data_IF_643045085892
#
_entry.id   IF_643045085892
#
_cell.length_a   1.000
_cell.length_b   1.000
_cell.length_c   1.000
_cell.angle_alpha   90.00
_cell.angle_beta   90.00
_cell.angle_gamma   90.00
#
_symmetry.space_group_name_H-M   'P 1'
#
loop_
_entity.id
_entity.type
_entity.pdbx_description
1 polymer ?
#
# COMPACT_ATOMS: atom_id res chain seq x y z
N UNK A 1 9.83 4.48 19.20
CA UNK A 1 10.64 5.33 18.53
C UNK A 1 9.81 4.87 16.94
N UNK A 2 8.90 5.94 16.12
CA UNK A 2 8.19 5.56 15.07
C UNK A 2 9.01 5.39 13.88
N UNK A 3 9.40 3.99 13.53
CA UNK A 3 9.98 3.69 12.74
C UNK A 3 9.46 3.74 11.21
N UNK A 4 9.77 4.19 10.62
CA UNK A 4 9.19 4.55 8.96
C UNK A 4 9.25 3.16 8.23
N UNK A 5 8.63 2.56 7.55
CA UNK A 5 8.50 1.20 6.80
C UNK A 5 8.00 1.45 5.60
N UNK A 6 8.54 0.04 4.49
CA UNK A 6 7.72 0.54 3.32
C UNK A 6 6.38 0.55 3.32
N UNK A 7 5.28 -0.08 3.96
CA UNK A 7 4.36 0.02 3.75
C UNK A 7 3.32 1.22 4.46
N UNK A 8 4.09 1.86 5.13
CA UNK A 8 3.59 2.89 5.87
C UNK A 8 3.94 4.22 4.67
N UNK A 9 5.52 4.08 4.09
CA UNK A 9 5.43 5.03 3.05
C UNK A 9 4.20 4.67 1.54
N UNK A 10 3.82 3.72 1.49
CA UNK A 10 2.63 3.46 0.21
C UNK A 10 1.39 3.88 0.78
N UNK A 11 1.01 3.95 2.08
CA UNK A 11 -0.21 4.23 2.67
C UNK A 11 -0.09 6.06 2.76
N UNK A 12 1.18 6.53 2.81
CA UNK A 12 1.00 8.13 2.55
C UNK A 12 1.07 8.28 0.95
N UNK A 13 1.71 7.73 0.37
CA UNK A 13 1.39 8.04 -1.03
C UNK A 13 -0.12 7.75 -1.67
N UNK A 14 -0.69 6.85 -1.31
CA UNK A 14 -2.28 6.40 -1.49
C UNK A 14 -3.20 7.67 -1.02
N UNK A 15 -2.83 7.62 0.36
CA UNK A 15 -3.66 9.36 1.08
C UNK A 15 -3.46 10.30 -0.12
N UNK A 16 -1.89 10.81 0.02
CA UNK A 16 -1.94 12.33 -0.87
C UNK A 16 -2.38 12.01 -2.36
N UNK A 17 -2.36 10.71 -2.92
CA UNK A 17 -3.23 10.37 -4.03
C UNK A 17 -4.50 10.37 -4.55
N UNK A 18 -4.94 10.09 -3.30
CA UNK A 18 -6.60 9.97 -2.69
C UNK A 18 -7.13 11.21 -2.80
N UNK A 19 -5.99 12.38 -1.87
CA UNK A 19 -6.49 13.80 -1.60
C UNK A 19 -6.36 14.63 -3.19
N UNK A 20 -5.20 14.57 -3.39
CA UNK A 20 -5.64 15.17 -5.62
C UNK A 20 -6.52 14.50 -6.33
N UNK A 21 -6.81 13.32 -6.09
CA UNK A 21 -7.69 12.78 -7.16
C UNK A 21 -9.53 13.20 -7.08
N UNK A 22 -9.35 13.38 -5.33
CA UNK A 22 -10.86 14.15 -5.11
C UNK A 22 -10.77 15.80 -5.45
N UNK A 23 -9.33 16.72 -5.31
CA UNK A 23 -9.74 17.96 -5.97
C UNK A 23 -9.89 17.98 -7.13
N UNK A 24 -9.11 17.43 -8.27
CA UNK A 24 -9.15 17.58 -9.61
C UNK A 24 -10.40 16.92 -10.02
N UNK A 25 -11.31 16.31 -9.28
CA UNK A 25 -12.38 15.49 -9.52
C UNK A 25 -11.77 14.35 -10.78
N UNK A 26 -10.75 14.00 -10.83
CA UNK A 26 -9.88 12.79 -11.48
C UNK A 26 -10.77 11.39 -10.98
N UNK A 27 -10.89 11.24 -9.18
CA UNK A 27 -11.61 10.23 -8.74
C UNK A 27 -12.99 10.42 -8.26
N UNK A 28 -14.08 9.35 -8.78
CA UNK A 28 -15.35 9.27 -8.20
C UNK A 28 -15.40 8.87 -6.98
N UNK A 29 -16.66 9.05 -6.39
CA UNK A 29 -16.87 8.74 -5.06
C UNK A 29 -16.36 7.22 -4.67
N UNK A 30 -16.90 6.70 -5.67
CA UNK A 30 -17.07 4.64 -5.59
C UNK A 30 -15.50 4.36 -5.97
N UNK A 31 -14.33 5.41 -6.64
CA UNK A 31 -13.30 4.74 -6.94
C UNK A 31 -12.46 5.59 -5.52
N UNK A 32 -12.97 6.15 -5.03
CA UNK A 32 -12.32 7.03 -3.43
C UNK A 32 -12.43 6.09 -2.28
N UNK A 33 -13.49 5.18 -2.61
CA UNK A 33 -13.98 4.57 -1.40
C UNK A 33 -13.20 3.07 -1.68
N UNK A 34 -13.24 2.90 -2.59
CA UNK A 34 -11.75 1.10 -2.88
C UNK A 34 -10.73 1.97 -2.65
N UNK A 35 -10.06 2.90 -3.05
CA UNK A 35 -8.69 3.32 -2.47
C UNK A 35 -8.92 3.24 -0.62
N UNK A 36 -9.70 4.01 -0.21
CA UNK A 36 -9.47 4.44 1.28
C UNK A 36 -9.70 2.74 1.40
N UNK A 37 -10.18 1.77 1.40
CA UNK A 37 -10.22 0.51 1.67
C UNK A 37 -8.70 -0.34 1.17
N UNK A 38 -8.12 -0.17 0.43
CA UNK A 38 -6.30 -0.35 0.30
C UNK A 38 -5.95 0.30 1.09
N UNK A 39 -6.13 1.39 1.68
CA UNK A 39 -5.20 2.13 2.55
C UNK A 39 -5.55 1.90 4.06
N UNK A 40 -6.49 1.01 4.46
CA UNK A 40 -7.02 0.44 5.60
C UNK A 40 -6.30 -0.88 5.73
N UNK A 41 -6.31 -1.45 4.27
CA UNK A 41 -5.29 -2.55 4.15
C UNK A 41 -3.99 -2.66 4.15
N UNK A 42 -3.72 -1.93 3.73
CA UNK A 42 -2.01 -1.91 3.56
C UNK A 42 -1.43 -1.76 4.80
N UNK A 43 -2.39 -0.19 5.91
CA UNK A 43 -2.14 0.21 7.04
C UNK A 43 -2.17 -0.85 7.73
N UNK A 44 -3.38 -2.15 7.97
CA UNK A 44 -3.49 -3.16 8.71
C UNK A 44 -2.12 -4.03 8.62
N UNK A 45 -1.66 -4.43 7.61
CA UNK A 45 -0.66 -5.32 6.93
C UNK A 45 0.84 -4.93 7.19
N UNK A 46 0.25 -3.20 7.79
CA UNK A 46 2.15 -2.69 7.97
C UNK A 46 1.99 -2.95 9.60
N UNK A 47 1.03 -2.56 10.36
CA UNK A 47 1.34 -2.95 12.00
C UNK A 47 0.95 -4.71 12.16
N UNK A 48 0.75 -5.85 11.34
CA UNK A 48 0.91 -6.89 11.35
C UNK A 48 2.33 -7.20 10.79
N UNK A 49 2.60 -6.70 10.34
CA UNK A 49 4.76 -6.88 9.73
C UNK A 49 5.11 -6.83 11.17
N UNK A 50 4.86 -5.26 12.03
CA UNK A 50 5.39 -4.80 12.88
C UNK A 50 5.28 -5.68 14.32
N UNK A 51 3.47 -6.25 14.36
CA UNK A 51 3.77 -6.89 15.84
C UNK A 51 4.32 -8.57 15.23
N UNK A 52 4.64 -8.77 14.45
CA UNK A 52 5.24 -10.48 14.31
C UNK A 52 6.72 -10.33 13.67
N UNK A 53 7.36 -8.86 13.15
CA UNK A 53 8.68 -8.76 13.44
C UNK A 53 9.68 -7.53 14.21
N UNK A 54 9.72 -8.20 15.15
CA UNK A 54 10.47 -7.36 16.37
C UNK A 54 11.70 -6.79 15.81
N UNK A 55 12.67 -6.82 14.58
CA UNK A 55 13.29 -5.94 14.14
C UNK A 55 13.40 -5.40 13.08
N UNK A 56 13.50 -3.74 12.72
CA UNK A 56 13.28 -3.06 11.89
C UNK A 56 13.50 -3.49 9.97
N UNK A 57 14.60 -3.93 10.53
CA UNK A 57 15.59 -4.44 9.34
C UNK A 57 14.65 -5.60 8.58
N UNK A 58 14.27 -6.86 9.11
CA UNK A 58 13.41 -7.59 8.67
C UNK A 58 11.97 -7.22 8.29
N UNK A 59 11.81 -6.24 8.98
CA UNK A 59 10.18 -5.44 8.61
C UNK A 59 10.64 -4.76 7.59
N UNK A 60 11.56 -4.11 6.62
CA UNK A 60 12.05 -3.58 5.23
C UNK A 60 12.16 -5.18 4.56
N UNK A 61 12.97 -5.64 4.97
CA UNK A 61 13.35 -6.41 3.69
C UNK A 61 11.59 -7.46 3.39
N UNK A 62 11.35 -7.80 4.50
CA UNK A 62 9.71 -8.51 4.41
C UNK A 62 8.84 -7.80 3.68
N UNK A 63 8.27 -6.69 3.55
CA UNK A 63 7.72 -5.92 3.19
C UNK A 63 8.01 -5.78 1.52
N UNK A 64 9.26 -5.06 1.56
CA UNK A 64 9.86 -4.78 -0.44
C UNK A 64 9.61 -6.27 -0.79
N UNK A 65 9.93 -7.40 -0.27
CA UNK A 65 9.33 -8.86 -1.08
C UNK A 65 7.91 -8.87 -1.27
N UNK A 66 6.93 -8.41 -0.26
CA UNK A 66 5.82 -8.34 -0.56
C UNK A 66 5.03 -7.45 -1.55
N UNK A 67 5.80 -6.22 -1.42
CA UNK A 67 5.69 -5.00 -2.18
C UNK A 67 5.91 -5.87 -4.03
N UNK A 68 7.63 -6.37 -4.09
CA UNK A 68 7.72 -6.79 -5.27
C UNK A 68 7.05 -7.53 -5.70
N UNK A 69 6.01 -8.63 -4.83
CA UNK A 69 5.57 -9.97 -5.66
C UNK A 69 3.75 -9.70 -5.73
N UNK A 70 3.83 -8.55 -5.21
CA UNK A 70 2.53 -8.06 -5.32
C UNK A 70 2.25 -7.09 -6.44
N UNK A 71 3.36 -6.78 -6.90
CA UNK A 71 3.37 -5.75 -8.03
C UNK A 71 3.79 -6.52 -9.24
N UNK A 72 4.25 -8.07 -9.44
CA UNK A 72 4.81 -8.77 -10.22
C UNK A 72 3.63 -9.34 -10.32
N UNK A 73 2.66 -9.72 -9.48
CA UNK A 73 1.27 -10.54 -9.79
C UNK A 73 0.61 -9.67 -10.29
N UNK A 74 0.24 -8.35 -10.02
CA UNK A 74 -0.09 -7.27 -10.42
C UNK A 74 0.02 -7.34 -12.08
N UNK A 75 0.81 -6.91 -12.45
CA UNK A 75 1.66 -7.55 -13.97
C UNK A 75 1.53 -8.32 -14.59
N UNK A 76 1.60 -9.66 -14.16
CA UNK A 76 1.25 -10.83 -14.59
C UNK A 76 -0.70 -10.99 -14.64
N UNK A 77 -1.36 -10.75 -14.02
CA UNK A 77 -2.70 -10.72 -14.05
C UNK A 77 -3.18 -9.26 -15.20
N UNK A 78 -2.65 -8.36 -15.54
CA UNK A 78 -3.12 -7.19 -16.53
C UNK A 78 -2.31 -8.11 -17.88
N UNK A 79 -1.31 -8.49 -18.01
CA UNK A 79 -0.92 -9.08 -19.12
C UNK A 79 -1.29 -10.23 -19.68
N UNK A 80 -1.89 -11.24 -18.70
CA UNK A 80 -2.80 -12.27 -19.07
C UNK A 80 -3.97 -11.45 -19.99
N UNK A 81 -4.70 -10.61 -19.12
CA UNK A 81 -6.24 -9.53 -19.64
C UNK A 81 -6.03 -9.00 -20.91
N UNK A 82 -4.92 -9.18 -21.18
CA UNK A 82 -4.85 -7.72 -22.62
C UNK A 82 -4.16 -8.41 -23.55
#
# INVERSE_FOLDING_TARGET
MKRVTPLNILTAALLIWLGFGLLDGTLGLSQALWVLLLVVLVFIGDQLFRMLLGSLKRIWIVQMIFIAITVATAFAIWYIKN
#
